data_IF_081836428287
#
_entry.id   IF_081836428287
#
_cell.length_a   1.000
_cell.length_b   1.000
_cell.length_c   1.000
_cell.angle_alpha   90.00
_cell.angle_beta   90.00
_cell.angle_gamma   90.00
#
_symmetry.space_group_name_H-M   'P 1'
#
loop_
_entity.id
_entity.type
_entity.pdbx_description
1 polymer ?
#
# COMPACT_ATOMS: atom_id res chain seq x y z
N UNK A 1 -11.21 -25.95 -7.65
CA UNK A 1 -11.98 -25.11 -6.69
C UNK A 1 -11.19 -23.58 -5.95
N UNK A 2 -12.08 -22.47 -6.16
CA UNK A 2 -10.92 -21.09 -5.14
C UNK A 2 -11.67 -21.35 -4.42
N UNK A 3 -11.13 -21.56 -3.07
CA UNK A 3 -11.25 -21.06 -1.42
C UNK A 3 -10.60 -20.18 -0.97
N UNK A 4 -11.07 -19.34 -0.18
CA UNK A 4 -10.90 -18.45 0.55
C UNK A 4 -10.68 -18.64 2.11
N UNK A 5 -9.66 -18.17 2.66
CA UNK A 5 -9.71 -17.76 4.01
C UNK A 5 -9.64 -16.84 4.52
N UNK A 6 -11.33 -17.01 5.01
CA UNK A 6 -12.38 -15.63 5.11
C UNK A 6 -11.61 -14.80 6.27
N UNK A 7 -11.05 -15.34 7.75
CA UNK A 7 -10.26 -14.60 8.49
C UNK A 7 -9.24 -13.58 8.14
N UNK A 8 -7.90 -14.41 7.35
CA UNK A 8 -6.72 -13.74 6.76
C UNK A 8 -7.39 -12.62 5.76
N UNK A 9 -8.16 -12.86 5.17
CA UNK A 9 -9.38 -12.00 3.99
C UNK A 9 -9.23 -10.99 4.85
N UNK A 10 -10.29 -11.04 5.75
CA UNK A 10 -10.94 -10.08 6.55
C UNK A 10 -9.58 -9.34 6.94
N UNK A 11 -9.04 -9.49 7.92
CA UNK A 11 -7.71 -9.24 8.66
C UNK A 11 -6.63 -8.37 7.70
N UNK A 12 -6.46 -8.97 6.73
CA UNK A 12 -5.71 -8.10 5.27
C UNK A 12 -6.41 -6.55 4.99
N UNK A 13 -7.71 -6.94 5.06
CA UNK A 13 -8.45 -5.55 4.40
C UNK A 13 -8.56 -4.69 5.64
N UNK A 14 -8.75 -5.33 6.50
CA UNK A 14 -8.66 -4.06 8.16
C UNK A 14 -7.20 -3.76 7.89
N UNK A 15 -6.02 -4.33 7.82
CA UNK A 15 -5.04 -3.76 8.00
C UNK A 15 -4.52 -2.40 7.04
N UNK A 16 -4.85 -3.16 5.72
CA UNK A 16 -5.38 -2.07 4.91
C UNK A 16 -5.79 -0.91 4.79
N UNK A 17 -7.16 -1.15 5.27
CA UNK A 17 -8.07 0.16 6.13
C UNK A 17 -7.21 1.19 7.27
N UNK A 18 -6.54 0.39 8.16
CA UNK A 18 -5.94 0.82 8.91
C UNK A 18 -4.40 1.65 8.43
N UNK A 19 -4.10 1.04 7.46
CA UNK A 19 -2.77 1.71 6.96
C UNK A 19 -3.37 2.78 6.27
N UNK A 20 -4.80 3.36 5.78
CA UNK A 20 -4.50 4.61 5.20
C UNK A 20 -4.78 5.81 6.71
N UNK A 21 -4.26 5.64 7.70
CA UNK A 21 -4.29 6.80 8.68
C UNK A 21 -3.46 6.48 9.04
N UNK A 22 -2.11 6.15 8.63
CA UNK A 22 -0.58 5.66 9.36
C UNK A 22 0.25 6.80 8.03
N UNK A 23 1.24 7.41 8.93
CA UNK A 23 1.80 7.97 8.29
C UNK A 23 2.65 7.50 7.47
N UNK A 24 3.10 7.74 6.01
CA UNK A 24 4.04 7.11 5.12
C UNK A 24 4.62 7.78 4.96
N UNK A 25 5.26 8.79 5.15
CA UNK A 25 6.35 9.59 4.95
C UNK A 25 5.74 11.00 6.16
N UNK A 26 7.88 11.16 6.29
CA UNK A 26 7.75 12.55 7.55
C UNK A 26 8.81 13.25 6.57
N UNK A 27 8.41 14.33 6.53
CA UNK A 27 9.39 15.38 6.30
C UNK A 27 9.86 16.33 7.16
N UNK A 28 11.17 16.19 7.46
CA UNK A 28 11.44 16.62 9.08
C UNK A 28 11.89 17.83 9.44
N UNK A 29 12.19 18.75 8.18
CA UNK A 29 12.25 20.58 7.79
C UNK A 29 11.42 21.74 8.71
N UNK A 30 10.30 21.02 7.91
CA UNK A 30 9.25 22.09 8.85
C UNK A 30 8.20 22.26 9.82
N UNK A 31 9.21 22.96 11.12
CA UNK A 31 8.80 22.84 12.02
C UNK A 31 6.99 22.04 12.74
N UNK A 32 6.94 21.58 14.18
CA UNK A 32 6.40 20.77 14.91
C UNK A 32 4.93 21.36 15.05
N UNK A 33 4.16 22.45 13.71
CA UNK A 33 3.03 22.89 14.21
C UNK A 33 1.97 22.62 12.72
N UNK A 34 2.98 22.32 11.58
CA UNK A 34 2.52 22.16 10.31
C UNK A 34 2.03 20.10 9.96
N UNK A 35 2.33 19.58 10.73
CA UNK A 35 2.78 18.25 10.74
C UNK A 35 1.38 17.34 10.36
N UNK A 36 -0.07 17.98 10.24
CA UNK A 36 -1.02 17.17 10.20
C UNK A 36 -1.43 17.93 8.75
N UNK A 37 -0.59 17.96 7.65
CA UNK A 37 -0.83 18.34 6.67
C UNK A 37 -0.01 17.07 5.63
N UNK A 38 -1.09 15.76 5.64
CA UNK A 38 -1.41 14.98 4.46
C UNK A 38 -0.54 14.73 3.73
N UNK A 39 0.37 13.44 3.61
CA UNK A 39 0.07 12.65 2.01
C UNK A 39 0.18 13.74 1.26
N UNK A 40 1.35 14.17 0.91
CA UNK A 40 2.19 15.13 0.19
C UNK A 40 3.29 14.00 -0.90
N UNK A 41 3.29 12.84 -0.64
CA UNK A 41 3.07 12.25 -1.42
C UNK A 41 2.04 12.18 -2.14
N UNK A 42 2.06 12.60 -3.68
CA UNK A 42 0.96 12.40 -4.66
C UNK A 42 -0.72 12.19 -4.30
N UNK A 43 -1.24 12.63 -4.14
CA UNK A 43 -2.95 12.08 -3.52
C UNK A 43 -3.56 11.42 -4.77
N UNK A 44 -2.91 11.00 -5.90
CA UNK A 44 -3.07 10.15 -6.90
C UNK A 44 -2.94 8.66 -6.72
N UNK A 45 -1.57 8.37 -5.48
CA UNK A 45 -0.64 7.34 -5.14
C UNK A 45 -1.85 6.72 -4.48
N UNK A 46 -2.47 7.41 -3.81
CA UNK A 46 -3.20 7.29 -2.45
C UNK A 46 -4.93 6.70 -3.03
N UNK A 47 -5.45 7.59 -3.81
CA UNK A 47 -6.61 7.55 -4.48
C UNK A 47 -6.12 5.40 -5.18
N UNK A 48 -5.41 5.95 -6.05
CA UNK A 48 -4.83 4.35 -7.05
C UNK A 48 -5.41 3.41 -5.99
N UNK A 49 -4.27 3.13 -4.93
CA UNK A 49 -4.44 2.22 -4.12
C UNK A 49 -5.65 1.96 -3.49
N UNK A 50 -6.46 3.01 -2.52
CA UNK A 50 -7.77 2.50 -2.19
C UNK A 50 -8.66 2.38 -3.12
N UNK A 51 -8.64 2.93 -3.96
CA UNK A 51 -9.55 2.33 -5.62
C UNK A 51 -9.50 1.00 -5.73
N UNK A 52 -8.68 0.43 -5.55
CA UNK A 52 -8.28 -0.90 -5.86
C UNK A 52 -8.53 -1.64 -4.50
N UNK A 53 -8.24 -1.48 -3.54
CA UNK A 53 -8.40 -2.52 -1.80
C UNK A 53 -10.00 -2.22 -1.83
N UNK A 54 -10.99 -0.99 -2.72
CA UNK A 54 -12.31 -1.49 -2.22
C UNK A 54 -12.82 -2.09 -3.39
N UNK A 55 -12.17 -2.29 -4.70
CA UNK A 55 -12.81 -3.01 -5.36
C UNK A 55 -12.54 -4.56 -5.29
N UNK A 56 -11.43 -4.76 -4.66
CA UNK A 56 -10.66 -5.88 -3.79
C UNK A 56 -12.09 -6.25 -2.94
N UNK A 57 -12.13 -5.71 -2.07
CA UNK A 57 -13.33 -5.31 -1.10
C UNK A 57 -14.33 -6.13 -1.18
N UNK A 58 -14.93 -5.55 -2.34
CA UNK A 58 -16.36 -5.55 -3.23
C UNK A 58 -16.31 -7.52 -4.05
N UNK A 59 -15.34 -7.54 -4.75
CA UNK A 59 -15.27 -8.54 -4.96
C UNK A 59 -15.33 -9.72 -4.10
N UNK A 60 -14.32 -9.83 -2.58
CA UNK A 60 -14.44 -10.05 -1.27
C UNK A 60 -15.94 -10.56 -1.19
N UNK A 61 -17.15 -9.63 -1.05
CA UNK A 61 -18.40 -9.68 -0.38
C UNK A 61 -19.22 -10.27 -1.56
N UNK A 62 -19.20 -9.85 -2.98
CA UNK A 62 -19.88 -10.64 -4.04
C UNK A 62 -19.28 -12.25 -4.13
N UNK A 63 -18.02 -12.56 -3.89
CA UNK A 63 -17.74 -14.07 -3.70
C UNK A 63 -17.22 -13.95 -5.06
N UNK A 64 -16.81 -13.17 -6.17
CA UNK A 64 -15.92 -13.44 -7.07
C UNK A 64 -14.53 -13.44 -6.99
N UNK A 65 -14.18 -14.92 -6.60
CA UNK A 65 -13.17 -15.10 -6.08
C UNK A 65 -12.10 -15.25 -7.21
N UNK A 66 -12.40 -15.20 -8.22
CA UNK A 66 -11.09 -15.64 -9.51
C UNK A 66 -11.29 -13.97 -9.14
N UNK A 67 -11.73 -12.95 -9.64
CA UNK A 67 -11.72 -11.44 -9.67
C UNK A 67 -10.84 -10.93 -8.82
N UNK A 68 -11.48 -11.17 -7.09
CA UNK A 68 -11.04 -11.13 -5.84
C UNK A 68 -9.14 -11.66 -5.81
N UNK A 69 -8.65 -12.97 -6.48
CA UNK A 69 -7.50 -13.40 -6.41
C UNK A 69 -7.00 -11.96 -7.64
N UNK A 70 -7.32 -11.89 -8.52
CA UNK A 70 -6.19 -11.10 -9.48
C UNK A 70 -6.31 -9.92 -8.52
N UNK A 71 -7.07 -9.38 -8.36
CA UNK A 71 -7.25 -8.00 -7.50
C UNK A 71 -5.93 -7.85 -6.31
N UNK A 72 -6.14 -9.02 -5.71
CA UNK A 72 -4.51 -9.10 -4.38
C UNK A 72 -3.47 -9.34 -4.90
N UNK A 73 -3.45 -9.81 -6.41
CA UNK A 73 -1.88 -9.97 -7.08
C UNK A 73 -1.33 -8.66 -7.21
N UNK A 74 -2.46 -7.83 -8.17
CA UNK A 74 -2.07 -6.76 -8.74
C UNK A 74 -2.02 -5.54 -7.56
N UNK A 75 -2.67 -5.24 -6.69
CA UNK A 75 -2.51 -4.90 -5.07
C UNK A 75 -0.60 -5.17 -4.62
N UNK A 76 -0.83 -5.86 -4.88
CA UNK A 76 0.65 -6.19 -4.30
C UNK A 76 1.34 -5.99 -5.18
N UNK A 77 1.48 -6.14 -6.36
CA UNK A 77 2.41 -5.47 -7.65
C UNK A 77 2.38 -4.24 -7.49
N UNK A 78 1.29 -3.50 -7.30
CA UNK A 78 0.90 -1.96 -7.21
C UNK A 78 1.98 -1.32 -5.72
N UNK A 79 1.43 -2.08 -4.53
CA UNK A 79 2.71 -1.54 -3.66
C UNK A 79 3.61 -1.44 -3.99
N UNK A 80 4.33 -2.75 -4.25
CA UNK A 80 5.66 -2.74 -4.95
C UNK A 80 6.49 -1.65 -5.76
N UNK A 81 5.72 -1.30 -6.94
CA UNK A 81 5.90 -0.39 -7.83
C UNK A 81 5.52 1.15 -7.33
N UNK A 82 4.50 1.30 -5.97
CA UNK A 82 4.54 2.43 -5.34
C UNK A 82 5.75 2.92 -4.35
N UNK A 83 6.08 1.97 -3.61
CA UNK A 83 7.52 2.17 -3.24
C UNK A 83 8.38 2.20 -4.40
N UNK A 84 8.73 1.40 -4.75
CA UNK A 84 9.82 1.87 -5.87
C UNK A 84 10.03 3.73 -6.79
N UNK A 85 8.66 4.07 -6.95
CA UNK A 85 8.17 5.14 -7.71
C UNK A 85 8.43 6.21 -6.41
N UNK A 86 8.18 5.88 -5.61
CA UNK A 86 8.63 6.91 -4.32
C UNK A 86 9.53 7.16 -3.83
N UNK A 87 11.16 5.60 -3.91
CA UNK A 87 11.62 5.80 -3.50
C UNK A 87 12.87 6.36 -4.87
N UNK A 88 12.58 6.58 -5.99
CA UNK A 88 13.20 6.98 -7.22
C UNK A 88 12.62 8.55 -7.23
N UNK A 89 12.09 8.62 -6.73
CA UNK A 89 10.90 10.79 -6.36
C UNK A 89 11.67 10.94 -5.36
N UNK A 90 11.69 10.84 -4.54
CA UNK A 90 13.00 11.23 -3.54
C UNK A 90 14.57 11.04 -3.30
N UNK A 91 14.84 10.33 -4.20
CA UNK A 91 16.67 10.75 -4.33
C UNK A 91 16.71 10.89 -5.87
N UNK A 92 16.00 11.50 -6.71
CA UNK A 92 16.82 12.12 -8.21
C UNK A 92 15.49 13.30 -8.25
N UNK A 93 14.80 14.22 -7.41
CA UNK A 93 13.47 15.12 -7.83
C UNK A 93 14.53 16.41 -8.13
N UNK A 94 15.65 16.12 -7.44
CA UNK A 94 16.37 17.96 -7.33
C UNK A 94 17.26 17.87 -8.35
N UNK A 95 18.05 17.95 -9.68
CA UNK A 95 19.23 17.59 -10.75
C UNK A 95 19.68 19.19 -10.03
N UNK A 96 19.43 19.70 -8.42
CA UNK A 96 20.34 20.96 -8.20
C UNK A 96 20.59 20.24 -6.65
N UNK A 97 22.14 20.37 -6.57
CA UNK A 97 23.08 19.31 -5.45
C UNK A 97 23.04 20.04 -4.44
N UNK A 98 22.09 21.13 -4.37
CA UNK A 98 22.11 21.92 -3.13
C UNK A 98 20.65 21.75 -2.37
N UNK A 99 19.53 21.41 -2.77
CA UNK A 99 18.09 20.82 -2.41
C UNK A 99 18.73 19.17 -1.91
N UNK A 100 18.95 18.52 -3.01
CA UNK A 100 19.11 17.00 -2.75
C UNK A 100 19.96 16.67 -1.48
N UNK A 101 20.99 17.65 -1.02
CA UNK A 101 21.58 17.18 0.63
C UNK A 101 20.62 17.83 1.43
N UNK A 102 19.95 18.27 1.19
CA UNK A 102 18.62 19.37 2.45
C UNK A 102 17.84 18.26 2.39
N UNK A 103 16.85 17.75 1.73
CA UNK A 103 15.98 17.19 1.26
C UNK A 103 15.66 15.58 1.43
N UNK A 104 16.94 15.53 0.71
CA UNK A 104 17.27 14.05 0.86
C UNK A 104 17.98 13.18 2.12
N UNK A 105 18.21 14.00 3.14
CA UNK A 105 18.71 13.85 4.56
C UNK A 105 16.87 13.50 5.20
N UNK A 106 15.94 14.42 5.00
CA UNK A 106 14.66 14.56 5.39
C UNK A 106 13.91 13.71 5.18
N UNK A 107 13.86 13.10 3.84
CA UNK A 107 12.95 12.32 3.95
C UNK A 107 13.09 10.91 4.29
N UNK A 108 11.54 10.57 5.46
CA UNK A 108 12.37 9.05 6.57
C UNK A 108 10.83 8.28 6.17
N UNK A 109 10.63 7.06 4.88
CA UNK A 109 9.82 6.06 5.05
C UNK A 109 9.35 6.14 6.66
N UNK A 110 8.25 5.80 6.51
CA UNK A 110 7.60 5.31 7.74
C UNK A 110 6.67 4.29 8.02
N UNK A 111 6.46 3.58 9.33
CA UNK A 111 5.69 2.84 9.62
C UNK A 111 4.41 2.24 8.55
N UNK A 112 3.78 3.10 8.52
CA UNK A 112 2.54 2.68 7.19
C UNK A 112 2.71 2.06 6.17
N UNK A 113 4.11 1.89 5.46
CA UNK A 113 4.68 1.46 4.84
C UNK A 113 4.49 -0.44 4.92
N UNK A 114 5.05 -0.69 5.97
CA UNK A 114 4.96 -1.51 6.93
C UNK A 114 3.19 -2.17 6.80
N UNK A 115 2.50 -1.87 7.35
CA UNK A 115 1.03 -2.38 7.01
C UNK A 115 0.66 -2.41 5.96
N UNK A 116 0.56 -1.60 4.79
CA UNK A 116 0.29 -1.56 3.20
C UNK A 116 1.04 -3.55 2.97
N UNK A 117 2.38 -3.48 2.87
CA UNK A 117 3.23 -4.70 2.56
C UNK A 117 2.19 -5.87 3.67
N UNK A 118 2.08 -5.77 5.03
CA UNK A 118 1.81 -6.74 5.65
C UNK A 118 0.39 -7.48 5.28
N UNK A 119 -0.29 -6.17 4.84
CA UNK A 119 -2.16 -6.11 4.34
C UNK A 119 -2.19 -6.86 3.27
N UNK A 120 -1.29 -6.52 2.50
CA UNK A 120 -1.34 -6.90 1.26
C UNK A 120 -0.95 -8.43 1.11
N UNK A 121 0.25 -8.78 1.66
CA UNK A 121 1.01 -10.21 1.50
C UNK A 121 -0.49 -10.99 2.39
N UNK A 122 -1.34 -10.12 3.37
CA UNK A 122 -2.08 -11.34 4.19
C UNK A 122 -3.18 -11.77 2.77
N UNK A 123 -3.57 -10.49 2.27
CA UNK A 123 -4.79 -10.51 1.10
C UNK A 123 -3.90 -11.95 0.20
N UNK A 124 -3.02 -11.52 -0.41
CA UNK A 124 -2.09 -12.70 -1.64
C UNK A 124 -2.72 -14.07 -0.75
N UNK A 125 -2.03 -14.33 0.15
CA UNK A 125 -1.89 -15.70 1.15
C UNK A 125 -3.70 -16.12 1.34
N UNK A 126 -4.40 -15.11 1.33
CA UNK A 126 -5.69 -15.37 1.75
C UNK A 126 -6.81 -16.52 0.76
N UNK A 127 -6.63 -16.59 -0.51
CA UNK A 127 -6.87 -17.55 -1.87
C UNK A 127 -5.99 -18.87 -1.99
N UNK A 128 -6.60 -19.98 -1.80
CA UNK A 128 -5.88 -21.29 -2.45
C UNK A 128 -6.53 -21.64 -3.26
N UNK A 129 -5.86 -22.57 -4.05
CA UNK A 129 -6.73 -23.10 -5.17
C UNK A 129 -6.57 -24.68 -4.37
N UNK A 130 -7.94 -25.06 -4.24
CA UNK A 130 -8.18 -26.88 -3.67
C UNK A 130 -7.59 -27.73 -4.91
N UNK A 131 -6.56 -28.01 -4.45
CA UNK A 131 -6.10 -29.53 -5.07
C UNK A 131 -6.74 -30.78 -5.07
N UNK A 132 -7.67 -31.29 -5.85
CA UNK A 132 -8.34 -32.75 -4.97
C UNK A 132 -7.28 -33.05 -5.38
N UNK A 133 -7.10 -34.46 -3.67
CA UNK A 133 -6.56 -34.76 -3.65
C UNK A 133 -7.51 -36.40 -4.40
N UNK A 134 -6.16 -37.18 -5.24
CA UNK A 134 -6.84 -38.38 -6.07
C UNK A 134 -7.24 -39.67 -4.90
#
# INVERSE_FOLDING_TARGET
>A
MLIVNKPIALLGLIILFAAAFCPMLQVKILFNLVTWGLYKTDPRLFLITYAIVAIAALCFFVRQLKAYRLLTRVLFIWILLMAAAVYFKSTHYFNLKFADNLLGKTIHFQWGWILLAIGSVLLLFSVKKEVLKP
#
